data_IF_348651969268
#
_entry.id   IF_348651969268
#
_cell.length_a   1.000
_cell.length_b   1.000
_cell.length_c   1.000
_cell.angle_alpha   90.00
_cell.angle_beta   90.00
_cell.angle_gamma   90.00
#
_symmetry.space_group_name_H-M   'P 1'
#
loop_
_entity.id
_entity.type
_entity.pdbx_description
1 polymer ?
#
# COMPACT_ATOMS: atom_id res chain seq x y z
N UNK A 1 46.01 -30.72 24.55
CA UNK A 1 45.47 -30.81 23.33
C UNK A 1 43.43 -30.65 23.34
N UNK A 2 43.10 -29.59 24.62
CA UNK A 2 41.33 -30.13 24.85
C UNK A 2 41.01 -28.89 24.83
N UNK A 3 42.19 -27.18 24.51
CA UNK A 3 41.30 -26.25 24.56
C UNK A 3 41.34 -25.23 23.10
N UNK A 4 41.66 -26.11 21.61
CA UNK A 4 41.93 -25.36 20.49
C UNK A 4 40.60 -26.29 19.69
N UNK A 5 39.68 -27.58 20.19
CA UNK A 5 38.74 -27.70 19.54
C UNK A 5 37.15 -26.53 19.95
N UNK A 6 37.30 -25.79 20.93
CA UNK A 6 36.36 -25.54 21.55
C UNK A 6 36.18 -23.78 20.75
N UNK A 7 37.27 -23.49 20.13
CA UNK A 7 37.29 -22.20 19.61
C UNK A 7 36.64 -22.15 18.33
N UNK A 8 37.07 -23.29 17.75
CA UNK A 8 36.66 -23.48 16.15
C UNK A 8 35.31 -23.77 16.02
N UNK A 9 34.30 -24.33 16.73
CA UNK A 9 33.25 -24.52 16.89
C UNK A 9 32.47 -23.11 17.42
N UNK A 10 32.87 -22.59 18.15
CA UNK A 10 32.36 -20.88 18.20
C UNK A 10 32.44 -20.21 16.95
N UNK A 11 33.63 -20.11 16.23
CA UNK A 11 33.92 -19.49 14.99
C UNK A 11 32.75 -19.51 14.20
N UNK A 12 32.39 -21.41 13.45
CA UNK A 12 31.37 -21.77 12.92
C UNK A 12 29.87 -20.89 13.06
N UNK A 13 29.30 -20.89 14.37
CA UNK A 13 27.89 -20.58 15.20
C UNK A 13 28.19 -18.88 14.20
N UNK A 14 29.00 -18.28 14.19
CA UNK A 14 29.10 -16.78 14.11
C UNK A 14 28.66 -16.29 12.61
N UNK A 15 28.77 -17.31 11.51
CA UNK A 15 28.22 -17.18 10.10
C UNK A 15 27.59 -17.49 9.21
N UNK A 16 26.37 -17.77 10.32
CA UNK A 16 24.90 -17.88 9.78
C UNK A 16 24.51 -16.40 9.22
N UNK A 17 25.62 -15.81 8.13
CA UNK A 17 24.99 -14.85 7.69
C UNK A 17 23.30 -15.56 7.43
N UNK A 18 22.35 -15.08 7.65
CA UNK A 18 20.88 -15.58 7.18
C UNK A 18 20.59 -14.15 6.50
N UNK A 19 21.28 -15.21 5.21
CA UNK A 19 20.57 -14.54 3.81
C UNK A 19 19.42 -14.03 3.88
N UNK A 20 18.88 -13.22 4.11
CA UNK A 20 17.22 -12.84 3.61
C UNK A 20 17.11 -13.34 2.44
N UNK A 21 15.91 -14.49 3.14
CA UNK A 21 15.15 -15.24 2.26
C UNK A 21 13.86 -14.47 1.60
N UNK A 22 14.05 -14.67 0.06
CA UNK A 22 13.25 -13.64 -0.31
C UNK A 22 12.19 -14.84 -0.45
N UNK A 23 10.61 -13.95 -0.14
CA UNK A 23 9.24 -14.75 -0.15
C UNK A 23 8.94 -14.93 -1.30
N UNK A 24 8.90 -14.08 -2.45
CA UNK A 24 8.39 -13.95 -3.83
C UNK A 24 8.97 -14.28 -4.79
N UNK A 25 8.11 -14.35 -5.80
CA UNK A 25 9.12 -14.50 -7.59
C UNK A 25 8.13 -14.36 -8.35
N UNK A 26 8.27 -13.36 -9.37
CA UNK A 26 7.42 -13.22 -10.34
C UNK A 26 7.38 -14.37 -11.82
N UNK A 27 6.41 -15.08 -12.00
CA UNK A 27 6.69 -15.79 -12.58
C UNK A 27 6.78 -15.30 -14.24
N UNK A 28 6.91 -16.34 -15.14
CA UNK A 28 6.72 -15.71 -16.92
C UNK A 28 5.74 -14.95 -17.36
N UNK A 29 4.70 -15.67 -16.63
CA UNK A 29 3.15 -14.83 -16.99
C UNK A 29 3.11 -13.88 -16.25
N UNK A 30 4.38 -12.60 -15.45
CA UNK A 30 4.12 -11.68 -14.56
C UNK A 30 3.06 -11.71 -13.53
N UNK A 31 2.72 -13.18 -12.83
CA UNK A 31 2.13 -13.62 -11.82
C UNK A 31 3.07 -13.80 -10.39
N UNK A 32 3.14 -12.59 -10.05
CA UNK A 32 3.83 -13.00 -8.13
C UNK A 32 3.41 -13.91 -7.19
N UNK A 33 4.46 -14.88 -7.37
CA UNK A 33 3.85 -15.99 -6.12
C UNK A 33 4.41 -16.04 -4.91
N UNK A 34 4.19 -16.95 -4.15
CA UNK A 34 4.91 -17.62 -2.85
C UNK A 34 6.27 -18.13 -3.14
N UNK A 35 7.29 -18.37 -2.91
CA UNK A 35 7.79 -19.00 -3.04
C UNK A 35 7.85 -20.58 -2.37
N UNK A 36 6.82 -20.39 -1.08
CA UNK A 36 6.99 -21.45 -0.03
C UNK A 36 5.93 -22.72 -0.45
N UNK A 37 4.72 -22.22 -1.33
CA UNK A 37 3.97 -22.88 -1.79
C UNK A 37 3.51 -22.65 -3.48
N UNK A 38 4.69 -21.87 -4.28
CA UNK A 38 3.59 -21.39 -5.63
C UNK A 38 2.39 -20.93 -5.61
N UNK A 39 1.17 -20.62 -4.25
CA UNK A 39 0.37 -19.99 -4.92
C UNK A 39 0.41 -18.54 -5.32
N UNK A 40 -0.69 -18.14 -5.95
CA UNK A 40 -0.40 -16.29 -6.04
C UNK A 40 -0.76 -15.34 -4.94
N UNK A 41 0.44 -14.24 -4.99
CA UNK A 41 0.42 -13.29 -4.00
C UNK A 41 -0.95 -12.67 -4.36
N UNK A 42 -1.90 -12.47 -2.75
CA UNK A 42 -3.19 -11.74 -3.02
C UNK A 42 -3.69 -11.07 -1.73
N UNK A 43 -2.74 -9.63 -1.88
CA UNK A 43 -2.73 -8.85 -0.79
C UNK A 43 -3.29 -7.53 -1.05
N UNK A 44 -3.81 -6.90 0.30
CA UNK A 44 -4.94 -5.61 0.83
C UNK A 44 -4.36 -5.24 1.76
N UNK A 45 -4.76 -3.42 2.22
CA UNK A 45 -4.48 -2.77 3.24
C UNK A 45 -4.48 -1.45 2.79
N UNK A 46 -3.50 -0.93 3.59
CA UNK A 46 -3.18 0.92 3.18
C UNK A 46 -2.41 1.50 2.91
N UNK A 47 -1.83 2.60 2.74
CA UNK A 47 -0.84 3.55 2.59
C UNK A 47 -1.10 3.86 4.52
N UNK A 48 -0.01 4.01 5.22
CA UNK A 48 0.52 4.64 6.29
C UNK A 48 1.74 5.63 5.97
N UNK A 49 1.45 6.38 6.28
CA UNK A 49 1.91 7.82 5.86
C UNK A 49 3.07 8.53 7.37
N UNK A 50 2.88 8.24 8.52
CA UNK A 50 3.33 9.03 9.83
C UNK A 50 4.70 8.70 10.32
N UNK A 51 5.71 8.19 9.15
CA UNK A 51 6.73 8.42 9.59
C UNK A 51 7.42 9.61 8.93
N UNK A 52 6.40 9.99 7.43
CA UNK A 52 7.02 11.60 7.31
C UNK A 52 5.52 12.07 6.64
N UNK A 53 5.48 13.50 6.30
CA UNK A 53 4.41 13.94 5.77
C UNK A 53 3.51 14.96 6.55
N UNK A 54 2.45 15.16 6.66
CA UNK A 54 1.99 15.64 7.61
C UNK A 54 1.09 14.94 8.70
N UNK A 55 0.94 13.44 8.37
CA UNK A 55 0.68 12.52 9.36
C UNK A 55 1.94 12.37 10.50
N UNK A 56 3.19 12.87 10.18
CA UNK A 56 4.60 13.50 11.01
C UNK A 56 3.73 14.47 11.91
N UNK A 57 3.35 15.65 11.49
CA UNK A 57 3.42 16.64 12.08
C UNK A 57 1.97 16.48 13.03
N UNK A 58 0.70 16.06 12.73
CA UNK A 58 -0.16 15.63 13.18
C UNK A 58 0.04 15.15 14.29
N UNK A 59 0.88 14.23 14.60
CA UNK A 59 1.41 13.72 15.59
C UNK A 59 1.36 14.64 16.70
N UNK A 60 2.82 15.96 16.06
CA UNK A 60 2.96 16.83 16.86
C UNK A 60 2.24 17.90 17.44
N UNK A 61 1.05 18.17 16.56
CA UNK A 61 0.02 18.84 16.88
C UNK A 61 -0.88 18.71 18.21
N UNK A 62 -1.24 17.34 18.81
CA UNK A 62 -1.75 16.40 19.72
C UNK A 62 -1.01 16.08 20.73
N UNK A 63 0.46 16.37 20.62
CA UNK A 63 1.57 15.52 21.43
C UNK A 63 1.44 14.11 21.50
N UNK A 64 0.88 13.57 20.88
CA UNK A 64 0.97 11.85 20.62
C UNK A 64 2.65 11.22 20.58
N UNK A 65 2.15 10.14 21.46
CA UNK A 65 3.54 9.38 20.79
C UNK A 65 3.90 8.99 19.46
N UNK A 66 4.32 9.15 18.69
CA UNK A 66 4.89 8.24 17.39
C UNK A 66 4.56 6.93 17.86
N UNK A 67 5.48 6.23 18.41
CA UNK A 67 5.78 4.49 18.61
C UNK A 67 4.45 3.85 18.57
N UNK A 68 3.75 4.46 20.05
CA UNK A 68 2.56 4.01 20.53
C UNK A 68 1.31 4.19 19.62
N UNK A 69 1.50 5.22 18.35
CA UNK A 69 0.32 5.53 17.63
C UNK A 69 0.92 4.05 16.14
N UNK A 70 1.81 3.97 15.98
CA UNK A 70 2.55 3.16 15.26
C UNK A 70 1.96 1.63 15.51
N UNK A 71 2.49 1.22 16.56
CA UNK A 71 2.18 -0.37 17.37
C UNK A 71 0.42 -0.14 17.43
N UNK A 72 -0.28 0.42 17.75
CA UNK A 72 -2.12 0.85 17.93
C UNK A 72 -2.31 0.31 16.43
N UNK A 73 -1.95 1.35 15.42
CA UNK A 73 -2.50 0.95 13.90
C UNK A 73 -2.16 -0.53 13.39
N UNK A 74 -0.80 -0.48 13.64
CA UNK A 74 -0.49 -1.67 12.90
C UNK A 74 -1.23 -3.07 13.58
N UNK A 75 -1.63 -2.89 15.17
CA UNK A 75 -2.40 -3.82 15.82
C UNK A 75 -4.01 -3.79 14.94
N UNK A 76 -4.53 -2.68 14.71
CA UNK A 76 -6.17 -2.30 13.57
C UNK A 76 -6.10 -3.18 12.59
N UNK A 77 -4.51 -2.78 12.14
CA UNK A 77 -4.50 -3.41 10.57
C UNK A 77 -4.17 -4.96 10.29
N UNK A 78 -3.75 -5.21 11.55
CA UNK A 78 -3.59 -7.24 11.81
C UNK A 78 -5.22 -7.46 12.33
N UNK A 79 -6.25 -6.66 13.07
CA UNK A 79 -7.96 -7.09 13.09
C UNK A 79 -8.17 -7.19 12.08
N UNK A 80 -8.32 -5.84 11.29
CA UNK A 80 -9.37 -6.00 10.15
C UNK A 80 -8.69 -7.00 8.78
N UNK A 81 -7.23 -7.88 9.30
CA UNK A 81 -7.02 -8.69 8.38
C UNK A 81 -6.44 -8.26 7.50
N UNK A 82 -5.64 -7.62 7.51
CA UNK A 82 -5.00 -6.53 6.32
C UNK A 82 -3.67 -6.80 6.36
N UNK A 83 -3.26 -7.08 5.25
CA UNK A 83 -1.90 -8.32 5.09
C UNK A 83 -0.96 -6.93 4.11
N UNK A 84 -1.22 -5.94 3.69
CA UNK A 84 -0.39 -4.89 2.88
C UNK A 84 -0.42 -3.71 3.65
N UNK A 85 0.81 -2.87 3.41
CA UNK A 85 0.88 -1.97 3.50
C UNK A 85 1.94 -0.95 2.21
N UNK A 86 1.52 0.07 2.20
CA UNK A 86 2.65 1.00 1.44
C UNK A 86 3.12 2.06 2.42
N UNK A 87 4.53 2.00 2.58
CA UNK A 87 4.99 2.81 2.71
C UNK A 87 5.49 3.92 1.95
N UNK A 88 4.78 5.12 2.32
CA UNK A 88 5.27 6.20 0.68
C UNK A 88 5.73 7.20 2.28
N UNK A 89 7.20 7.48 1.92
CA UNK A 89 8.23 8.23 2.82
C UNK A 89 8.76 8.90 2.01
N UNK A 90 8.82 10.12 2.39
CA UNK A 90 9.04 11.86 1.71
C UNK A 90 10.68 11.65 2.06
N UNK A 91 11.46 10.88 1.81
CA UNK A 91 13.00 10.73 1.73
C UNK A 91 13.63 11.74 1.32
N UNK A 92 13.36 11.88 -0.20
CA UNK A 92 13.60 13.46 -1.06
C UNK A 92 13.55 14.85 -0.52
N UNK A 93 12.67 14.86 0.64
CA UNK A 93 12.19 16.11 1.01
C UNK A 93 13.13 16.02 2.46
N UNK A 94 12.72 14.97 3.26
CA UNK A 94 12.64 15.47 4.77
C UNK A 94 13.90 13.93 5.46
N UNK A 95 14.50 13.21 4.40
CA UNK A 95 15.49 12.44 4.65
C UNK A 95 16.68 12.26 4.16
N UNK A 96 17.00 13.18 3.54
CA UNK A 96 18.34 13.32 2.46
C UNK A 96 18.86 14.85 2.55
N UNK A 97 20.05 15.08 2.08
CA UNK A 97 20.98 15.98 2.04
C UNK A 97 20.50 16.66 0.75
N UNK A 98 20.88 17.43 0.40
CA UNK A 98 21.07 18.34 -1.39
C UNK A 98 21.81 17.64 -2.37
N UNK A 99 22.97 16.72 -1.64
CA UNK A 99 23.41 15.74 -2.69
C UNK A 99 22.71 14.44 -2.39
N UNK A 100 21.47 13.61 -2.38
CA UNK A 100 20.67 12.80 -2.42
C UNK A 100 20.98 12.01 -0.87
N UNK A 101 22.38 11.88 -0.23
CA UNK A 101 22.66 11.13 0.78
C UNK A 101 21.86 11.26 1.76
N UNK A 102 21.27 9.77 2.74
CA UNK A 102 21.02 9.68 3.72
C UNK A 102 20.83 10.31 5.06
N UNK A 103 20.23 10.81 5.72
CA UNK A 103 19.97 11.80 6.71
C UNK A 103 19.59 10.83 7.79
N UNK A 104 20.39 10.81 9.11
CA UNK A 104 20.48 10.13 10.29
C UNK A 104 19.29 11.05 11.04
N UNK A 105 17.84 10.89 11.13
CA UNK A 105 16.48 11.73 11.93
C UNK A 105 15.47 11.18 12.49
N UNK A 106 14.83 11.58 12.98
CA UNK A 106 13.62 11.13 13.53
C UNK A 106 12.56 10.06 12.57
N UNK A 107 12.64 11.31 11.54
CA UNK A 107 11.60 10.16 10.04
C UNK A 107 12.62 8.80 9.99
N UNK A 108 13.55 8.86 9.68
CA UNK A 108 14.30 7.30 9.81
C UNK A 108 13.85 6.82 10.57
N UNK A 109 14.34 6.76 11.92
CA UNK A 109 14.23 6.14 13.08
C UNK A 109 12.82 6.21 13.30
N UNK A 110 11.25 6.57 12.56
CA UNK A 110 9.96 6.43 12.72
C UNK A 110 9.67 5.07 11.32
N UNK A 111 10.36 5.39 10.47
CA UNK A 111 10.33 4.57 9.45
C UNK A 111 11.04 2.88 9.70
N UNK A 112 12.05 2.67 10.26
CA UNK A 112 12.49 1.97 11.05
C UNK A 112 11.83 1.26 11.83
N UNK A 113 10.91 1.54 12.92
CA UNK A 113 10.12 1.46 14.14
C UNK A 113 8.81 0.83 12.98
N UNK A 114 8.08 1.05 12.43
CA UNK A 114 6.84 0.68 11.21
C UNK A 114 7.25 -0.28 10.52
N UNK A 115 8.47 -0.32 10.20
CA UNK A 115 8.66 -1.77 9.23
C UNK A 115 9.12 -3.11 10.13
N UNK A 116 9.69 -2.71 11.11
CA UNK A 116 9.59 -3.66 12.48
C UNK A 116 8.29 -4.32 13.62
N UNK A 117 7.37 -2.84 13.05
CA UNK A 117 6.16 -3.47 13.80
C UNK A 117 4.88 -4.21 12.82
N UNK A 118 5.25 -3.42 11.60
CA UNK A 118 4.64 -4.10 10.05
C UNK A 118 5.11 -5.86 10.29
N UNK A 119 6.20 -6.07 10.31
CA UNK A 119 6.88 -7.09 9.64
C UNK A 119 6.84 -8.04 10.93
N UNK A 120 6.38 -7.67 12.65
CA UNK A 120 6.11 -8.71 13.58
C UNK A 120 4.98 -9.03 13.53
N UNK A 121 3.76 -8.49 12.87
CA UNK A 121 2.55 -8.62 12.20
C UNK A 121 2.55 -9.53 11.01
N UNK A 122 3.56 -10.18 10.39
CA UNK A 122 3.26 -10.60 9.22
C UNK A 122 2.49 -9.83 8.04
N UNK A 123 2.83 -8.46 8.07
CA UNK A 123 2.12 -7.34 6.73
C UNK A 123 3.53 -7.45 6.10
N UNK A 124 3.12 -7.16 4.84
CA UNK A 124 3.99 -7.49 3.56
C UNK A 124 3.89 -6.18 2.95
N UNK A 125 4.96 -5.01 2.56
CA UNK A 125 5.06 -3.84 2.32
C UNK A 125 5.85 -3.69 1.16
N UNK A 126 5.16 -2.72 0.50
CA UNK A 126 5.32 -1.61 -0.80
C UNK A 126 6.12 -0.72 -0.56
N UNK A 127 7.64 -0.55 -0.81
CA UNK A 127 8.60 0.41 -0.19
C UNK A 127 8.76 1.48 -1.00
N UNK A 128 8.16 3.02 -1.42
CA UNK A 128 8.52 4.40 -2.21
C UNK A 128 8.86 5.20 -1.39
N UNK A 129 10.31 4.90 -1.35
CA UNK A 129 11.35 5.90 -0.62
C UNK A 129 11.10 7.60 -0.92
N UNK A 130 10.64 7.67 -2.56
CA UNK A 130 10.99 9.22 -3.04
C UNK A 130 9.36 9.17 -3.80
N UNK A 131 8.63 10.43 -3.29
CA UNK A 131 7.84 11.11 -3.84
C UNK A 131 7.38 11.92 -4.22
N UNK A 132 8.69 12.94 -4.68
CA UNK A 132 8.45 13.99 -6.17
C UNK A 132 7.17 15.16 -5.58
N UNK A 133 6.39 15.44 -4.27
CA UNK A 133 6.10 16.79 -4.19
C UNK A 133 6.44 17.50 -3.03
N UNK A 134 6.44 18.52 -3.18
CA UNK A 134 6.87 19.56 -2.59
C UNK A 134 7.05 19.17 -0.32
N UNK A 135 7.75 19.83 0.19
CA UNK A 135 7.51 19.51 1.32
C UNK A 135 6.34 20.16 2.18
N UNK A 136 5.87 20.99 1.48
CA UNK A 136 4.47 21.91 1.73
C UNK A 136 2.90 21.05 1.60
N UNK A 137 3.41 20.09 0.58
CA UNK A 137 1.97 19.35 0.67
C UNK A 137 1.67 18.25 1.34
N UNK A 138 0.40 17.69 2.35
CA UNK A 138 -0.82 19.15 1.97
C UNK A 138 -0.86 20.29 2.89
N UNK A 139 0.40 20.02 3.10
CA UNK A 139 0.68 21.52 4.21
C UNK A 139 1.11 22.16 4.18
N UNK A 140 0.78 23.70 3.79
CA UNK A 140 1.94 25.55 3.98
C UNK A 140 2.91 25.23 5.08
N UNK A 141 4.23 25.79 4.51
CA UNK A 141 4.80 26.52 5.26
C UNK A 141 5.79 25.13 5.95
N UNK A 142 5.93 24.59 5.60
CA UNK A 142 7.20 23.00 6.20
C UNK A 142 8.25 23.34 5.78
N UNK A 143 9.33 24.03 7.27
CA UNK A 143 10.50 24.41 7.10
C UNK A 143 11.37 23.05 7.82
N UNK A 144 11.31 21.90 8.14
CA UNK A 144 11.62 20.86 7.95
C UNK A 144 12.63 20.58 6.78
N UNK A 145 12.20 20.82 5.65
CA UNK A 145 12.87 20.37 4.78
C UNK A 145 14.67 20.59 4.25
N UNK A 146 15.11 19.59 4.35
CA UNK A 146 16.69 19.13 4.36
C UNK A 146 17.18 18.43 2.87
N UNK A 147 16.03 18.13 2.32
CA UNK A 147 16.61 17.04 0.96
C UNK A 147 16.65 17.74 -0.46
N UNK A 148 17.41 16.66 -1.33
CA UNK A 148 17.52 17.83 -2.61
C UNK A 148 16.08 17.94 -3.86
N UNK A 149 15.05 17.11 -2.90
CA UNK A 149 13.67 17.48 -3.74
C UNK A 149 13.40 19.03 -4.29
N UNK A 150 13.91 19.70 -3.08
CA UNK A 150 13.70 21.13 -3.04
C UNK A 150 14.46 22.05 -4.31
N UNK A 151 15.16 21.26 -4.60
CA UNK A 151 16.12 22.18 -6.04
C UNK A 151 15.77 21.58 -7.22
N UNK A 152 15.28 20.98 -7.35
CA UNK A 152 14.70 20.44 -8.63
C UNK A 152 12.97 20.76 -8.75
N UNK A 153 12.69 21.42 -9.45
CA UNK A 153 10.90 20.97 -10.17
C UNK A 153 10.76 19.68 -10.64
N UNK A 154 9.30 18.80 -10.26
CA UNK A 154 8.54 17.95 -10.25
C UNK A 154 9.13 17.34 -11.35
N UNK A 155 8.73 18.58 -12.86
CA UNK A 155 8.81 17.87 -14.20
C UNK A 155 9.93 17.97 -15.07
N UNK A 156 11.36 18.13 -13.88
CA UNK A 156 12.79 17.56 -14.73
C UNK A 156 13.26 16.78 -13.74
N UNK A 157 12.57 16.17 -13.10
CA UNK A 157 13.58 15.06 -11.80
C UNK A 157 13.80 13.55 -12.84
N UNK A 158 12.98 13.31 -13.84
CA UNK A 158 13.47 11.90 -14.48
C UNK A 158 14.58 12.51 -16.00
N UNK A 159 14.68 13.55 -16.01
CA UNK A 159 15.27 14.32 -17.21
C UNK A 159 16.43 14.69 -16.66
N UNK A 160 16.33 15.35 -15.30
CA UNK A 160 18.05 16.18 -14.82
C UNK A 160 19.38 15.30 -14.78
N UNK A 161 20.20 15.53 -15.05
CA UNK A 161 21.10 14.31 -14.74
C UNK A 161 21.73 14.43 -12.74
N UNK A 162 21.65 15.53 -12.18
CA UNK A 162 21.85 16.38 -11.05
C UNK A 162 20.78 15.61 -9.90
N UNK A 163 19.72 15.51 -10.70
CA UNK A 163 18.26 15.04 -9.60
C UNK A 163 18.18 13.38 -9.77
N UNK A 164 18.74 12.92 -11.23
CA UNK A 164 18.90 11.83 -11.17
C UNK A 164 20.14 11.07 -10.41
N UNK A 165 21.15 11.50 -10.60
CA UNK A 165 21.95 11.36 -9.43
C UNK A 165 21.92 11.28 -7.81
N UNK A 166 20.76 12.75 -7.70
CA UNK A 166 20.39 12.43 -6.07
C UNK A 166 19.55 11.16 -5.93
N UNK A 167 18.80 10.81 -6.53
CA UNK A 167 17.82 9.93 -6.35
C UNK A 167 18.45 8.53 -6.53
N UNK A 168 19.78 7.83 -7.24
CA UNK A 168 20.49 6.83 -7.42
C UNK A 168 21.40 7.03 -5.71
N UNK A 169 21.83 8.13 -5.32
CA UNK A 169 22.67 7.98 -3.89
C UNK A 169 21.64 7.73 -3.43
N UNK A 170 20.22 8.28 -2.79
CA UNK A 170 19.40 7.86 -1.77
C UNK A 170 18.77 6.80 -1.93
N UNK A 171 18.54 5.80 -2.96
CA UNK A 171 18.52 5.02 -2.93
C UNK A 171 18.91 3.70 -3.13
N UNK A 172 20.45 4.28 -3.15
CA UNK A 172 20.82 3.64 -2.76
C UNK A 172 21.50 3.31 -1.09
N UNK A 173 21.77 4.54 -0.48
CA UNK A 173 21.90 4.77 0.59
C UNK A 173 20.70 3.77 2.04
N UNK A 174 20.03 4.17 1.02
CA UNK A 174 18.29 3.65 2.09
C UNK A 174 18.23 2.14 2.10
N UNK A 175 18.57 1.40 0.92
CA UNK A 175 18.25 0.35 0.68
C UNK A 175 19.65 -0.35 1.58
N UNK A 176 20.95 0.19 1.65
CA UNK A 176 21.48 -0.06 2.65
C UNK A 176 21.75 -0.33 3.98
N UNK A 177 20.86 0.91 4.13
CA UNK A 177 20.70 1.42 5.73
C UNK A 177 20.40 0.13 6.53
N UNK A 178 20.94 0.21 7.84
CA UNK A 178 20.32 -0.93 8.53
C UNK A 178 19.33 -0.32 9.62
N UNK A 179 18.06 -0.85 9.29
CA UNK A 179 17.28 -0.62 10.31
C UNK A 179 17.59 -1.20 11.72
N UNK A 180 17.10 -0.27 12.75
CA UNK A 180 17.56 -0.22 14.11
C UNK A 180 17.23 -1.03 15.14
N UNK A 181 15.55 -1.43 14.81
CA UNK A 181 14.83 -2.54 15.40
C UNK A 181 15.12 -3.78 14.83
N UNK A 182 15.56 -4.14 13.72
CA UNK A 182 15.51 -5.88 12.95
C UNK A 182 16.80 -5.99 12.56
N UNK A 183 17.49 -5.01 12.85
CA UNK A 183 19.35 -5.45 12.48
C UNK A 183 19.61 -5.74 11.26
N UNK A 184 19.05 -5.39 9.96
CA UNK A 184 18.57 -6.06 8.46
C UNK A 184 18.86 -4.85 8.02
N UNK A 185 19.59 -4.43 6.67
CA UNK A 185 19.48 -3.53 5.58
C UNK A 185 18.06 -3.48 5.26
N UNK A 186 17.58 -2.44 4.52
CA UNK A 186 16.08 -2.53 4.22
C UNK A 186 16.13 -3.48 2.89
N UNK A 187 17.06 -3.68 2.28
CA UNK A 187 16.85 -4.23 0.98
C UNK A 187 16.52 -5.62 1.54
N UNK A 188 17.14 -6.53 2.38
CA UNK A 188 17.05 -7.49 3.28
C UNK A 188 15.52 -7.58 3.92
N UNK A 189 15.11 -7.01 4.49
CA UNK A 189 13.55 -6.87 5.08
C UNK A 189 13.06 -7.82 4.35
N UNK A 190 12.57 -9.27 4.91
CA UNK A 190 11.54 -10.13 4.12
C UNK A 190 10.31 -10.11 3.90
N UNK A 191 10.01 -8.76 4.84
CA UNK A 191 8.53 -8.24 4.30
C UNK A 191 8.26 -7.27 3.92
N UNK A 192 9.29 -6.35 3.37
CA UNK A 192 9.65 -5.79 2.17
C UNK A 192 9.38 -7.06 0.80
N UNK A 193 8.65 -6.76 -0.12
CA UNK A 193 8.22 -7.54 -0.91
C UNK A 193 8.37 -7.13 -2.38
N UNK A 194 8.25 -5.47 -2.21
CA UNK A 194 8.04 -4.92 -3.41
C UNK A 194 9.17 -3.78 -3.78
N UNK A 195 9.79 -2.92 -4.01
CA UNK A 195 10.69 -1.41 -4.28
C UNK A 195 9.46 -0.90 -5.85
N UNK A 196 9.07 0.23 -5.18
CA UNK A 196 8.59 1.39 -6.06
C UNK A 196 9.92 2.84 -6.16
N UNK A 197 9.96 2.85 -7.55
CA UNK A 197 10.77 3.59 -8.03
C UNK A 197 11.34 5.00 -7.30
N UNK A 198 10.02 5.47 -7.58
CA UNK A 198 9.13 6.83 -7.04
C UNK A 198 8.07 6.88 -6.94
N UNK A 199 7.18 7.93 -6.63
CA UNK A 199 5.71 8.27 -6.18
C UNK A 199 5.48 8.99 -7.20
N UNK A 200 4.18 9.19 -8.21
CA UNK A 200 3.60 9.95 -9.16
C UNK A 200 4.53 10.85 -9.93
N UNK A 201 5.78 10.12 -10.53
CA UNK A 201 6.48 11.56 -11.36
C UNK A 201 5.82 11.98 -12.41
N UNK A 202 6.01 13.45 -13.18
CA UNK A 202 5.77 13.62 -14.18
C UNK A 202 6.14 12.66 -15.18
N UNK A 203 5.04 12.58 -15.66
CA UNK A 203 4.99 11.44 -17.28
C UNK A 203 4.85 12.14 -18.46
N UNK A 204 6.15 11.24 -19.56
CA UNK A 204 6.12 12.05 -20.75
C UNK A 204 5.73 10.91 -21.69
N UNK A 205 4.46 11.08 -21.92
CA UNK A 205 3.75 9.78 -23.05
C UNK A 205 5.06 10.32 -24.70
N UNK A 206 5.39 11.64 -24.67
CA UNK A 206 5.54 12.01 -25.73
C UNK A 206 7.35 11.44 -25.78
N UNK A 207 7.75 10.98 -24.59
CA UNK A 207 9.81 10.47 -24.49
C UNK A 207 9.29 9.33 -23.71
N UNK A 208 9.25 8.24 -24.64
CA UNK A 208 9.01 6.79 -24.46
C UNK A 208 10.49 6.44 -23.86
N UNK A 209 11.57 6.65 -24.58
CA UNK A 209 12.46 6.33 -24.74
C UNK A 209 13.87 7.08 -23.56
N UNK A 210 13.25 8.15 -23.19
CA UNK A 210 13.78 9.09 -21.78
C UNK A 210 13.14 8.61 -20.39
N UNK A 211 11.80 7.97 -20.61
CA UNK A 211 11.12 7.50 -19.41
C UNK A 211 12.20 5.94 -19.47
N UNK A 212 12.56 4.93 -20.47
CA UNK A 212 12.71 3.84 -20.02
C UNK A 212 14.48 4.29 -19.74
N UNK A 213 15.22 5.08 -20.42
CA UNK A 213 16.44 5.68 -19.93
C UNK A 213 16.63 5.36 -18.50
N UNK A 214 16.23 6.47 -17.47
CA UNK A 214 15.78 6.60 -16.40
C UNK A 214 15.13 5.67 -15.09
N UNK A 215 14.00 5.05 -15.76
CA UNK A 215 13.57 3.86 -14.96
C UNK A 215 14.70 2.80 -15.31
N UNK A 216 15.08 2.43 -16.55
CA UNK A 216 16.34 1.27 -16.27
C UNK A 216 17.61 1.94 -15.51
N UNK A 217 18.02 3.54 -15.54
CA UNK A 217 19.10 3.96 -14.65
C UNK A 217 18.30 3.53 -12.76
N UNK A 218 17.85 3.58 -12.65
CA UNK A 218 16.88 3.88 -11.02
C UNK A 218 16.80 1.82 -10.77
N UNK A 219 16.99 1.00 -11.60
CA UNK A 219 16.49 -0.58 -11.67
C UNK A 219 18.38 -0.86 -11.48
N UNK A 220 19.09 -0.44 -12.42
CA UNK A 220 20.37 -0.70 -12.17
C UNK A 220 20.99 0.17 -11.04
N UNK A 221 20.98 1.01 -10.09
CA UNK A 221 21.30 1.26 -9.04
C UNK A 221 20.36 0.75 -7.79
N UNK A 222 19.44 0.38 -7.94
CA UNK A 222 18.60 -0.78 -6.42
C UNK A 222 19.30 -2.20 -7.15
N UNK A 223 19.42 -2.83 -8.15
CA UNK A 223 20.30 -3.75 -8.49
C UNK A 223 21.85 -3.86 -7.82
N UNK A 224 22.11 -2.37 -8.01
CA UNK A 224 23.73 -2.78 -7.93
C UNK A 224 24.16 -3.00 -6.20
N UNK A 225 22.84 -2.60 -5.39
CA UNK A 225 22.97 -2.88 -3.83
C UNK A 225 22.87 -4.40 -3.44
N UNK A 226 22.80 -5.21 -4.24
CA UNK A 226 22.44 -6.40 -4.21
C UNK A 226 21.40 -6.46 -3.82
N UNK A 227 20.21 -5.72 -3.43
CA UNK A 227 18.71 -5.96 -3.64
C UNK A 227 17.97 -6.99 -4.66
N UNK A 228 17.25 -7.86 -4.47
CA UNK A 228 16.61 -9.02 -4.62
C UNK A 228 14.90 -8.57 -4.84
N UNK A 229 14.67 -7.66 -4.18
CA UNK A 229 13.18 -7.48 -4.53
C UNK A 229 12.41 -7.32 -5.72
N UNK A 230 11.03 -7.59 -5.79
CA UNK A 230 10.46 -7.17 -7.06
C UNK A 230 10.15 -5.28 -7.27
N UNK A 231 10.75 -4.40 -8.55
CA UNK A 231 10.89 -3.32 -8.89
C UNK A 231 9.92 -2.96 -9.61
N UNK A 232 9.18 -2.17 -8.81
CA UNK A 232 8.19 -1.21 -10.07
C UNK A 232 8.17 0.22 -10.00
N UNK A 233 7.43 0.53 -11.93
CA UNK A 233 7.33 1.85 -11.61
C UNK A 233 5.63 2.81 -11.18
N UNK A 234 5.82 3.66 -11.27
CA UNK A 234 4.73 4.16 -10.78
C UNK A 234 3.83 5.25 -11.94
N UNK A 235 3.42 4.33 -13.00
CA UNK A 235 2.31 4.55 -13.67
C UNK A 235 1.63 5.91 -13.54
N UNK A 236 0.76 5.84 -12.10
CA UNK A 236 -0.46 6.73 -11.76
C UNK A 236 -1.70 6.07 -12.41
N UNK A 237 -2.37 6.93 -13.21
CA UNK A 237 -3.30 7.17 -14.03
C UNK A 237 -3.39 7.12 -15.65
N UNK A 238 -1.81 7.73 -15.72
CA UNK A 238 -1.26 7.71 -17.27
C UNK A 238 -0.64 6.56 -17.88
N UNK A 239 -1.77 6.19 -18.71
CA UNK A 239 -1.87 4.70 -19.32
C UNK A 239 -1.12 4.89 -20.73
N UNK A 240 -0.66 6.06 -21.23
CA UNK A 240 0.30 6.40 -22.69
C UNK A 240 1.82 6.17 -21.92
N UNK A 241 2.02 5.84 -20.90
CA UNK A 241 3.23 5.67 -20.70
C UNK A 241 3.59 4.53 -20.30
N UNK A 242 2.87 3.16 -20.29
CA UNK A 242 2.86 1.69 -20.50
C UNK A 242 3.65 1.53 -21.61
N UNK A 243 4.06 1.97 -22.30
CA UNK A 243 5.07 1.36 -23.51
C UNK A 243 6.80 1.72 -22.69
N UNK A 244 6.42 2.25 -22.20
CA UNK A 244 8.21 2.79 -21.32
C UNK A 244 8.26 1.21 -20.04
N UNK A 245 7.64 1.21 -19.39
CA UNK A 245 7.50 -0.01 -18.18
C UNK A 245 7.42 -1.61 -19.29
N UNK A 246 6.82 -1.28 -20.03
CA UNK A 246 6.90 -2.72 -21.02
C UNK A 246 8.57 -2.89 -21.72
N UNK A 247 9.07 -2.03 -21.98
CA UNK A 247 10.36 -1.97 -22.71
C UNK A 247 11.27 -1.97 -21.40
N UNK A 248 11.05 -1.36 -20.46
CA UNK A 248 12.09 -1.18 -19.22
C UNK A 248 12.35 -2.65 -18.10
N UNK A 249 13.48 -2.53 -17.00
CA UNK A 249 13.86 -3.54 -16.08
C UNK A 249 12.99 -3.63 -15.00
N UNK A 250 12.08 -2.99 -15.17
CA UNK A 250 10.73 -3.32 -13.90
C UNK A 250 10.26 -4.60 -14.32
N UNK A 251 9.55 -5.11 -12.66
CA UNK A 251 8.90 -6.26 -12.75
C UNK A 251 7.41 -6.13 -12.88
N UNK A 252 7.18 -4.60 -12.99
CA UNK A 252 5.74 -4.54 -12.92
C UNK A 252 5.21 -2.82 -13.15
N UNK A 253 4.24 -2.71 -12.97
CA UNK A 253 3.65 -1.30 -12.55
C UNK A 253 2.85 -0.68 -11.45
N UNK A 254 2.52 0.55 -10.78
CA UNK A 254 1.73 0.54 -9.99
C UNK A 254 0.86 1.74 -10.40
N UNK A 255 -0.22 1.59 -9.54
CA UNK A 255 -1.62 2.15 -10.43
C UNK A 255 -2.06 3.20 -9.37
N UNK A 256 -2.83 4.54 -9.45
CA UNK A 256 -3.70 4.64 -8.87
C UNK A 256 -5.25 4.83 -9.38
N UNK A 257 -5.98 4.47 -8.26
CA UNK A 257 -7.90 4.87 -9.05
C UNK A 257 -8.53 5.46 -7.77
N UNK A 258 -8.76 6.90 -8.76
CA UNK A 258 -9.70 7.10 -7.85
C UNK A 258 -11.11 7.71 -8.90
N UNK A 259 -11.98 6.65 -8.52
CA UNK A 259 -13.20 6.63 -9.56
C UNK A 259 -14.04 7.53 -9.35
N UNK A 260 -13.92 8.54 -8.46
CA UNK A 260 -14.91 10.36 -8.42
C UNK A 260 -13.99 11.30 -8.74
N UNK A 261 -12.54 10.85 -8.40
CA UNK A 261 -11.22 12.34 -8.83
C UNK A 261 -10.70 12.76 -7.16
N UNK A 262 -10.25 13.53 -7.14
CA UNK A 262 -10.15 13.67 -5.88
C UNK A 262 -10.88 14.58 -5.40
N UNK A 263 -11.84 14.97 -5.20
CA UNK A 263 -13.04 16.16 -4.44
C UNK A 263 -12.52 16.73 -3.32
N UNK A 264 -12.24 17.16 -3.37
CA UNK A 264 -11.86 17.83 -1.88
C UNK A 264 -12.76 18.85 -1.54
N UNK A 265 -13.41 17.96 -0.35
CA UNK A 265 -14.82 18.85 0.33
C UNK A 265 -15.90 18.80 -0.39
N UNK A 266 -16.01 17.72 -1.34
CA UNK A 266 -17.16 17.47 -2.21
C UNK A 266 -18.35 16.29 -1.74
N UNK A 267 -19.09 16.07 -0.70
CA UNK A 267 -19.43 14.96 -0.31
C UNK A 267 -20.31 14.27 -1.85
N UNK A 268 -19.80 13.23 -2.35
CA UNK A 268 -20.36 12.34 -3.41
C UNK A 268 -21.87 11.87 -2.94
N UNK A 269 -22.34 12.12 -3.40
CA UNK A 269 -24.50 11.63 -2.74
C UNK A 269 -24.53 10.66 -4.31
N UNK A 270 -23.95 10.26 -5.11
CA UNK A 270 -24.28 9.73 -6.23
C UNK A 270 -24.27 8.51 -6.17
N UNK A 271 -24.97 7.41 -6.62
CA UNK A 271 -24.05 5.93 -6.75
C UNK A 271 -23.20 5.98 -7.58
N UNK A 272 -21.90 5.79 -6.66
CA UNK A 272 -20.71 4.96 -7.05
C UNK A 272 -20.43 4.14 -7.79
N UNK A 273 -21.13 3.06 -7.84
CA UNK A 273 -20.95 1.80 -8.51
C UNK A 273 -21.07 2.30 -10.13
N UNK A 274 -21.49 3.08 -10.59
CA UNK A 274 -21.58 3.63 -12.49
C UNK A 274 -20.47 4.03 -12.65
N UNK A 275 -19.49 4.26 -11.40
CA UNK A 275 -18.08 4.78 -11.87
C UNK A 275 -16.86 3.59 -11.63
N UNK A 276 -17.35 2.60 -10.90
CA UNK A 276 -16.39 1.87 -10.52
C UNK A 276 -16.08 0.69 -11.58
N UNK A 277 -16.98 0.25 -12.66
CA UNK A 277 -16.33 -0.90 -13.33
C UNK A 277 -15.97 -0.26 -15.10
N UNK A 278 -15.95 1.13 -14.77
CA UNK A 278 -15.53 1.85 -16.20
C UNK A 278 -13.61 1.70 -16.23
N UNK A 279 -13.00 1.36 -15.17
CA UNK A 279 -11.93 1.27 -15.62
C UNK A 279 -11.05 0.65 -16.44
N UNK A 280 -11.30 0.47 -17.22
CA UNK A 280 -11.36 0.00 -18.75
C UNK A 280 -9.65 -0.67 -19.02
N UNK A 281 -8.25 0.67 -18.30
CA UNK A 281 -6.88 0.79 -18.94
C UNK A 281 -6.92 -0.31 -17.81
N UNK A 282 -7.05 -0.80 -16.49
CA UNK A 282 -6.63 -1.84 -15.82
C UNK A 282 -6.86 -3.12 -16.92
N UNK A 283 -7.38 -3.61 -17.52
CA UNK A 283 -7.73 -4.72 -17.90
C UNK A 283 -6.78 -4.66 -19.89
N UNK A 284 -6.29 -3.31 -20.24
CA UNK A 284 -6.03 -3.06 -21.46
C UNK A 284 -4.76 -2.29 -21.52
N UNK A 285 -4.20 -2.03 -20.32
CA UNK A 285 -3.58 -1.45 -20.21
C UNK A 285 -1.93 -1.74 -21.16
N UNK A 286 -1.54 -2.50 -21.76
CA UNK A 286 -0.54 -3.60 -23.30
C UNK A 286 0.14 -4.45 -22.01
N UNK A 287 0.59 -4.57 -20.57
CA UNK A 287 1.26 -4.92 -20.55
C UNK A 287 1.62 -6.25 -20.62
N UNK A 288 2.45 -6.61 -21.11
CA UNK A 288 2.66 -8.53 -21.27
C UNK A 288 3.98 -8.78 -19.97
N UNK A 289 3.55 -9.92 -19.13
CA UNK A 289 4.24 -10.89 -18.20
C UNK A 289 5.11 -9.49 -17.27
N UNK A 290 4.02 -8.41 -17.16
CA UNK A 290 4.34 -7.63 -15.81
C UNK A 290 3.51 -7.66 -15.05
N UNK A 291 4.05 -7.65 -13.79
CA UNK A 291 2.96 -7.67 -12.62
C UNK A 291 2.48 -6.37 -12.23
N UNK A 292 0.84 -6.40 -11.65
CA UNK A 292 0.12 -4.57 -11.64
C UNK A 292 -0.54 -4.70 -10.10
N UNK A 293 0.04 -3.78 -9.56
CA UNK A 293 0.01 -3.41 -7.80
C UNK A 293 -0.72 -1.89 -8.09
N UNK A 294 -2.21 -1.69 -7.18
CA UNK A 294 -2.39 -0.78 -6.76
C UNK A 294 -2.00 0.05 -5.63
N UNK A 295 -1.26 0.76 -5.73
CA UNK A 295 -0.76 1.32 -4.84
C UNK A 295 -1.55 2.83 -3.93
N UNK A 296 -2.02 3.14 -4.91
CA UNK A 296 -3.59 4.02 -3.80
C UNK A 296 -4.18 4.08 -4.96
N UNK A 297 -5.54 4.31 -4.03
CA UNK A 297 -7.13 4.72 -4.32
C UNK A 297 -8.02 4.94 -3.40
N UNK A 298 -9.23 5.52 -3.52
CA UNK A 298 -9.91 5.81 -2.41
C UNK A 298 -11.41 6.20 -3.16
N UNK A 299 -12.40 6.19 -2.49
CA UNK A 299 -13.72 6.76 -2.83
C UNK A 299 -13.58 7.96 -2.11
N UNK A 300 -12.98 9.25 -2.35
CA UNK A 300 -12.87 10.62 -1.74
C UNK A 300 -14.28 10.75 -1.32
N UNK A 301 -13.80 11.55 0.29
CA UNK A 301 -15.22 12.39 1.18
C UNK A 301 -16.15 11.11 0.66
N UNK A 302 -16.20 10.21 0.97
CA UNK A 302 -17.05 9.07 1.49
C UNK A 302 -16.49 8.07 2.52
N UNK A 303 -17.59 7.49 3.51
CA UNK A 303 -17.55 6.75 4.53
C UNK A 303 -18.52 5.71 3.89
N UNK A 304 -18.80 5.26 2.79
CA UNK A 304 -19.67 4.26 2.61
C UNK A 304 -18.69 3.20 2.04
N UNK A 305 -19.30 1.96 2.66
CA UNK A 305 -18.96 0.68 3.26
C UNK A 305 -19.28 -0.31 1.89
N UNK A 306 -19.73 -0.24 0.85
CA UNK A 306 -19.64 -0.80 -0.53
C UNK A 306 -18.73 -0.47 -1.57
N UNK A 307 -18.06 0.65 -1.27
CA UNK A 307 -17.36 1.10 -2.67
C UNK A 307 -15.59 0.58 -2.51
N UNK A 308 -15.41 0.33 -1.50
CA UNK A 308 -14.29 -0.43 -1.83
C UNK A 308 -14.26 -1.91 -1.78
N UNK A 309 -15.09 -2.68 -1.72
CA UNK A 309 -15.21 -3.93 -1.90
C UNK A 309 -15.35 -4.22 -3.63
N UNK A 310 -16.82 -3.09 -4.12
CA UNK A 310 -16.74 -2.89 -5.65
C UNK A 310 -15.66 -2.36 -6.56
N UNK A 311 -15.12 -1.65 -5.91
CA UNK A 311 -13.60 -1.64 -6.55
C UNK A 311 -12.58 -2.16 -6.47
N UNK A 312 -12.66 -3.37 -5.01
CA UNK A 312 -11.33 -4.87 -4.91
C UNK A 312 -11.87 -5.49 -5.86
N UNK A 313 -13.07 -6.17 -6.91
CA UNK A 313 -14.04 -6.86 -7.57
C UNK A 313 -13.13 -6.51 -8.94
N UNK A 314 -12.57 -5.03 -9.27
CA UNK A 314 -12.38 -4.64 -10.96
C UNK A 314 -10.51 -5.04 -10.58
N UNK A 315 -9.88 -4.33 -9.31
CA UNK A 315 -8.71 -5.19 -9.33
C UNK A 315 -8.29 -6.52 -9.63
N UNK A 316 -9.47 -7.86 -9.08
CA UNK A 316 -9.42 -8.66 -9.60
C UNK A 316 -9.49 -9.08 -10.50
N UNK A 317 -10.27 -8.69 -11.26
CA UNK A 317 -10.83 -8.24 -12.99
C UNK A 317 -9.18 -7.70 -13.54
N UNK A 318 -8.68 -6.97 -13.19
CA UNK A 318 -7.33 -6.41 -13.87
C UNK A 318 -6.18 -6.91 -13.34
N UNK A 319 -6.09 -8.02 -12.81
CA UNK A 319 -4.86 -8.88 -12.34
C UNK A 319 -3.98 -8.38 -11.54
N UNK A 320 -4.60 -7.74 -10.89
CA UNK A 320 -4.12 -6.62 -9.33
C UNK A 320 -3.44 -7.89 -8.25
N UNK A 321 -2.63 -7.81 -7.61
CA UNK A 321 -2.40 -8.98 -6.90
C UNK A 321 -2.00 -7.91 -5.34
N UNK A 322 -1.93 -6.68 -5.21
CA UNK A 322 -1.59 -5.95 -3.67
C UNK A 322 -2.56 -4.67 -4.41
N UNK A 323 -3.44 -4.30 -2.91
CA UNK A 323 -3.89 -2.86 -3.22
C UNK A 323 -3.52 -2.21 -1.64
N UNK A 324 -3.59 -0.72 -1.66
CA UNK A 324 -2.94 -0.32 -0.77
C UNK A 324 -4.10 1.04 -0.97
N UNK A 325 -4.92 1.53 -0.20
CA UNK A 325 -6.04 2.25 0.38
C UNK A 325 -5.34 3.63 0.31
N UNK A 326 -5.45 4.81 0.07
CA UNK A 326 -4.89 5.70 0.44
C UNK A 326 -5.98 6.73 1.12
N UNK A 327 -5.48 6.82 2.82
CA UNK A 327 -4.94 6.82 3.52
C UNK A 327 -5.47 5.65 5.12
N UNK A 328 -4.91 5.23 5.63
CA UNK A 328 -5.10 4.67 7.27
C UNK A 328 -4.80 6.31 7.86
N UNK A 329 -5.99 6.64 8.42
CA UNK A 329 -5.75 7.74 9.40
C UNK A 329 -5.77 7.08 10.58
N UNK A 330 -3.99 8.10 11.45
CA UNK A 330 -3.69 7.13 13.01
C UNK A 330 -4.78 7.09 13.99
N UNK A 331 -5.13 6.67 14.70
CA UNK A 331 -5.70 6.57 15.26
C UNK A 331 -6.12 7.51 16.33
N UNK A 332 -4.92 7.99 17.15
CA UNK A 332 -4.68 9.02 17.74
C UNK A 332 -4.89 10.83 17.14
N UNK A 333 -5.07 10.89 15.91
CA UNK A 333 -4.93 12.09 15.48
C UNK A 333 -6.75 11.83 14.36
N UNK A 334 -6.75 11.10 14.13
CA UNK A 334 -8.35 10.55 13.17
C UNK A 334 -9.46 11.29 13.57
N UNK A 335 -9.56 11.84 14.79
CA UNK A 335 -10.87 12.16 15.28
C UNK A 335 -11.17 13.57 14.92
N UNK A 336 -9.94 14.45 14.71
CA UNK A 336 -9.84 15.50 14.45
C UNK A 336 -9.23 15.85 12.80
N UNK A 337 -8.92 15.53 11.85
CA UNK A 337 -8.75 15.05 11.14
C UNK A 337 -7.72 15.82 10.29
N UNK A 338 -6.71 15.31 10.96
CA UNK A 338 -5.66 16.33 11.03
C UNK A 338 -4.49 16.03 9.72
N UNK A 339 -4.51 14.52 9.16
CA UNK A 339 -4.07 14.19 8.18
C UNK A 339 -4.36 14.97 6.76
N UNK A 340 -4.62 13.17 5.93
CA UNK A 340 -5.24 13.46 4.29
C UNK A 340 -6.84 13.46 4.38
N UNK A 341 -7.00 15.17 4.88
CA UNK A 341 -8.38 15.54 4.92
C UNK A 341 -10.03 14.81 4.18
N UNK A 342 -9.52 14.56 3.08
CA UNK A 342 -10.53 13.47 2.04
C UNK A 342 -10.26 12.18 1.65
N UNK A 343 -9.07 11.67 2.73
CA UNK A 343 -8.80 10.57 2.59
C UNK A 343 -8.96 9.89 3.82
N UNK A 344 -10.44 9.73 4.50
CA UNK A 344 -10.17 9.24 5.99
C UNK A 344 -10.74 8.18 5.66
N UNK A 345 -9.94 7.17 6.75
CA UNK A 345 -10.27 5.66 7.03
C UNK A 345 -9.62 4.89 8.24
N UNK A 346 -10.54 5.04 8.83
CA UNK A 346 -9.72 4.20 10.54
C UNK A 346 -11.15 3.18 11.19
N UNK A 347 -10.73 2.24 11.81
CA UNK A 347 -11.52 1.28 12.31
C UNK A 347 -12.36 1.97 12.79
N UNK A 348 -12.09 2.80 14.29
CA UNK A 348 -13.42 3.39 14.86
C UNK A 348 -13.81 4.43 14.21
N UNK A 349 -13.44 5.15 13.99
CA UNK A 349 -14.12 6.91 13.62
C UNK A 349 -14.47 6.75 12.15
N UNK A 350 -14.50 6.05 11.25
CA UNK A 350 -15.36 5.00 9.59
C UNK A 350 -15.37 3.41 9.32
N UNK A 351 -16.07 3.23 10.87
CA UNK A 351 -17.02 1.73 10.33
C UNK A 351 -17.00 0.92 9.75
N UNK A 352 -18.08 2.03 9.34
CA UNK A 352 -18.44 1.01 7.75
C UNK A 352 -17.68 1.15 6.77
N UNK A 353 -16.66 1.94 6.54
CA UNK A 353 -15.58 1.91 5.23
C UNK A 353 -14.79 0.88 6.01
N UNK A 354 -14.32 1.03 6.89
CA UNK A 354 -13.25 -0.09 7.78
C UNK A 354 -13.70 -1.70 7.21
N UNK A 355 -14.87 -1.83 7.82
CA UNK A 355 -15.90 -2.83 7.42
C UNK A 355 -15.29 -3.24 5.81
N UNK A 356 -15.95 -2.16 5.15
CA UNK A 356 -15.73 -2.25 3.55
C UNK A 356 -14.24 -2.97 3.21
N UNK A 357 -12.99 -2.09 3.77
CA UNK A 357 -11.52 -2.37 3.87
C UNK A 357 -11.43 -3.87 4.42
N UNK A 358 -11.86 -4.59 5.01
CA UNK A 358 -11.93 -6.06 5.39
C UNK A 358 -12.47 -6.67 4.71
N UNK A 359 -13.98 -6.40 4.28
CA UNK A 359 -14.55 -7.41 3.07
C UNK A 359 -13.82 -7.14 1.57
N UNK A 360 -12.80 -6.22 1.69
CA UNK A 360 -12.00 -5.94 0.02
C UNK A 360 -11.11 -6.83 0.48
N UNK A 361 -10.40 -7.11 1.92
CA UNK A 361 -9.48 -7.79 1.71
C UNK A 361 -9.93 -9.37 1.53
N UNK A 362 -10.86 -9.85 1.77
CA UNK A 362 -11.28 -11.45 1.76
C UNK A 362 -11.85 -11.37 0.30
N UNK A 363 -11.80 -9.92 -0.94
CA UNK A 363 -12.40 -9.71 -1.94
C UNK A 363 -11.19 -10.84 -2.98
N UNK A 364 -10.13 -9.97 -2.13
CA UNK A 364 -8.49 -10.14 -3.32
C UNK A 364 -8.19 -11.68 -2.59
N UNK A 365 -8.31 -12.40 -1.63
CA UNK A 365 -8.24 -13.69 -1.35
C UNK A 365 -9.26 -14.98 -1.86
N UNK A 366 -10.43 -14.13 -2.21
CA UNK A 366 -11.27 -15.11 -2.69
C UNK A 366 -11.50 -15.08 -3.84
N UNK A 367 -11.55 -13.85 -5.02
CA UNK A 367 -11.84 -13.68 -6.08
C UNK A 367 -10.67 -14.22 -6.70
N UNK A 368 -10.94 -15.38 -7.85
CA UNK A 368 -9.88 -15.17 -9.02
C UNK A 368 -9.86 -14.22 -9.62
N UNK A 369 -8.29 -14.39 -10.39
CA UNK A 369 -7.75 -13.50 -10.78
C UNK A 369 -8.24 -13.55 -12.16
N UNK A 370 -8.42 -12.21 -12.61
CA UNK A 370 -8.99 -12.40 -14.14
C UNK A 370 -10.43 -12.57 -14.53
N UNK A 371 -10.92 -12.62 -13.18
CA UNK A 371 -12.92 -13.60 -13.83
C UNK A 371 -13.21 -12.13 -13.64
N UNK A 372 -14.32 -11.77 -14.56
CA UNK A 372 -15.54 -10.85 -14.71
C UNK A 372 -16.81 -11.08 -14.43
N UNK A 373 -17.64 -10.82 -13.36
CA UNK A 373 -18.37 -11.18 -12.82
C UNK A 373 -19.70 -9.94 -13.22
N UNK A 374 -19.61 -9.52 -14.64
CA UNK A 374 -20.69 -8.29 -14.98
C UNK A 374 -20.25 -7.10 -14.89
N UNK A 375 -21.18 -6.21 -15.20
CA UNK A 375 -20.78 -4.46 -14.53
C UNK A 375 -22.17 -4.18 -13.77
N UNK A 376 -21.58 -3.10 -13.04
CA UNK A 376 -22.32 -2.60 -12.13
C UNK A 376 -23.44 -1.52 -12.65
N UNK A 377 -24.89 -1.35 -11.95
CA UNK A 377 -25.61 -2.00 -11.07
C UNK A 377 -26.02 -3.17 -11.36
N UNK A 378 -26.15 -3.77 -12.60
CA UNK A 378 -27.17 -5.18 -12.86
C UNK A 378 -25.94 -5.89 -12.22
N UNK A 379 -24.92 -5.84 -11.81
CA UNK A 379 -24.00 -7.68 -11.45
C UNK A 379 -23.78 -7.28 -9.68
N UNK A 380 -24.39 -6.89 -8.92
CA UNK A 380 -24.05 -6.47 -7.83
C UNK A 380 -23.85 -8.01 -6.62
N UNK A 381 -23.64 -8.49 -6.83
CA UNK A 381 -23.38 -10.71 -6.25
C UNK A 381 -22.36 -11.05 -7.10
N UNK A 382 -21.24 -11.33 -5.66
CA UNK A 382 -20.05 -11.76 -7.22
C UNK A 382 -19.34 -12.60 -6.00
N UNK A 383 -19.82 -14.18 -6.16
CA UNK A 383 -19.33 -15.24 -5.05
C UNK A 383 -19.91 -15.16 -3.83
N UNK A 384 -19.14 -15.37 -2.89
CA UNK A 384 -19.71 -14.86 -1.53
C UNK A 384 -20.25 -13.17 -1.38
N UNK A 385 -19.84 -12.63 -2.44
CA UNK A 385 -19.61 -10.84 -1.80
C UNK A 385 -21.28 -10.28 -2.57
N UNK A 386 -21.75 -9.58 -2.22
CA UNK A 386 -22.85 -8.19 -1.98
C UNK A 386 -22.29 -6.83 -2.52
N UNK A 387 -22.79 -5.70 -2.73
CA UNK A 387 -22.40 -4.75 -2.70
C UNK A 387 -24.38 -3.77 -3.32
N UNK A 388 -24.37 -2.65 -2.42
CA UNK A 388 -25.40 -1.95 -2.42
C UNK A 388 -25.41 -0.49 -2.08
N UNK A 389 -26.28 0.34 -3.32
CA UNK A 389 -25.72 1.70 -3.12
C UNK A 389 -26.50 2.11 -2.25
N UNK A 390 -28.09 1.72 -2.53
CA UNK A 390 -29.35 1.93 -1.44
C UNK A 390 -28.80 1.32 -0.45
N UNK A 391 -28.94 0.73 0.37
CA UNK A 391 -28.76 -0.11 1.36
C UNK A 391 -27.25 0.66 2.27
N UNK A 392 -25.94 1.32 1.68
CA UNK A 392 -24.81 1.23 2.01
C UNK A 392 -23.90 0.05 2.14
N UNK A 393 -24.68 -0.78 1.71
CA UNK A 393 -24.15 -2.29 1.90
C UNK A 393 -23.04 -2.54 1.64
N UNK A 394 -21.83 -3.12 2.14
CA UNK A 394 -20.77 -4.23 1.38
C UNK A 394 -20.96 -5.45 2.38
N UNK A 395 -21.34 -6.79 2.06
CA UNK A 395 -21.28 -7.63 2.67
C UNK A 395 -20.55 -9.14 1.83
N UNK A 396 -20.14 -9.66 3.32
CA UNK A 396 -19.34 -11.32 2.65
C UNK A 396 -20.26 -12.16 3.70
N UNK A 397 -20.96 -12.92 2.76
CA UNK A 397 -21.80 -13.99 3.20
C UNK A 397 -20.95 -15.62 3.16
N UNK A 398 -19.92 -16.17 3.67
CA UNK A 398 -19.40 -17.24 3.72
C UNK A 398 -19.30 -18.48 4.87
N UNK A 399 -19.30 -19.41 3.97
CA UNK A 399 -19.58 -20.52 5.06
C UNK A 399 -18.80 -20.60 6.85
N UNK A 400 -18.02 -19.70 6.63
CA UNK A 400 -17.35 -19.48 8.13
C UNK A 400 -16.81 -17.56 8.32
N UNK A 401 -17.71 -16.87 7.78
CA UNK A 401 -17.57 -15.32 8.19
C UNK A 401 -18.82 -14.82 7.54
N UNK A 402 -19.08 -13.76 7.94
CA UNK A 402 -20.79 -13.01 7.92
C UNK A 402 -19.91 -11.57 8.36
N UNK A 403 -19.87 -11.17 6.86
CA UNK A 403 -19.10 -9.31 7.13
C UNK A 403 -20.24 -8.22 6.62
N UNK A 404 -20.56 -7.35 7.67
CA UNK A 404 -21.23 -6.38 6.76
C UNK A 404 -21.09 -5.20 7.05
N UNK A 405 -21.32 -3.93 6.38
CA UNK A 405 -20.95 -2.59 6.26
C UNK A 405 -21.84 -1.80 6.97
N UNK A 406 -23.25 -2.08 7.12
CA UNK A 406 -24.05 -1.50 7.00
C UNK A 406 -25.36 -2.46 7.34
N UNK A 407 -26.71 -2.00 8.22
CA UNK A 407 -28.40 -2.95 8.61
C UNK A 407 -28.08 -4.01 7.17
N UNK A 408 -28.43 -5.71 7.73
CA UNK A 408 -29.00 -6.45 7.04
C UNK A 408 -29.75 -7.30 7.47
N UNK A 409 -30.79 -7.81 6.73
CA UNK A 409 -32.02 -9.09 6.83
C UNK A 409 -31.17 -10.22 6.03
N UNK A 410 -29.93 -10.59 5.88
CA UNK A 410 -29.86 -11.55 4.92
C UNK A 410 -29.08 -12.69 6.56
N UNK A 411 -29.78 -13.83 6.11
CA UNK A 411 -29.00 -14.40 7.08
C UNK A 411 -27.93 -15.01 6.58
N UNK A 412 -27.01 -15.53 7.20
CA UNK A 412 -25.81 -15.93 7.06
C UNK A 412 -26.33 -17.55 6.40
N UNK A 413 -24.90 -17.89 5.68
CA UNK A 413 -25.12 -19.32 5.12
C UNK A 413 -25.25 -20.34 5.88
N UNK A 414 -24.34 -20.72 6.60
CA UNK A 414 -24.52 -21.56 8.19
C UNK A 414 -24.03 -20.80 9.28
N UNK A 415 -24.37 -20.31 10.15
CA UNK A 415 -24.59 -20.02 11.87
C UNK A 415 -23.67 -20.84 12.55
N UNK A 416 -23.51 -22.16 12.12
CA UNK A 416 -23.20 -23.08 12.89
C UNK A 416 -21.90 -23.63 12.74
N UNK A 417 -21.40 -23.01 11.55
CA UNK A 417 -20.03 -22.88 10.93
C UNK A 417 -19.11 -21.70 11.10
N UNK A 418 -20.39 -20.22 11.56
CA UNK A 418 -19.39 -18.98 11.79
C UNK A 418 -18.44 -18.64 12.42
N UNK A 419 -17.61 -18.70 12.11
CA UNK A 419 -15.97 -18.05 12.66
C UNK A 419 -15.74 -16.63 13.37
N UNK A 420 -16.04 -15.84 12.42
CA UNK A 420 -15.79 -14.70 12.34
C UNK A 420 -17.03 -13.71 11.71
N UNK A 421 -16.98 -12.95 12.63
CA UNK A 421 -18.22 -12.38 12.31
C UNK A 421 -17.97 -10.45 12.67
N UNK A 422 -18.23 -9.71 11.91
CA UNK A 422 -17.75 -7.78 12.00
C UNK A 422 -19.08 -7.48 10.99
N UNK A 423 -19.33 -6.32 11.95
CA UNK A 423 -20.57 -5.75 11.15
C UNK A 423 -21.06 -4.19 11.67
N UNK A 424 -21.28 -3.53 11.41
CA UNK A 424 -22.11 -2.09 11.48
C UNK A 424 -23.82 -2.45 11.50
N UNK A 425 -24.32 -1.59 12.65
CA UNK A 425 -25.71 -2.02 12.41
C UNK A 425 -26.18 -2.78 12.55
N UNK A 426 -27.34 -3.67 12.59
CA UNK A 426 -28.15 -4.94 13.26
C UNK A 426 -28.19 -5.93 11.82
N UNK A 427 -28.52 -7.13 12.19
CA UNK A 427 -28.23 -8.29 11.50
C UNK A 427 -29.04 -9.56 11.70
N UNK A 428 -29.60 -10.75 11.05
CA UNK A 428 -30.30 -11.74 12.07
C UNK A 428 -29.24 -12.64 13.31
N UNK A 429 -27.98 -11.94 13.51
CA UNK A 429 -27.13 -12.44 14.06
C UNK A 429 -26.87 -11.92 15.17
N UNK A 430 -26.60 -10.58 14.94
CA UNK A 430 -26.59 -9.45 16.27
C UNK A 430 -27.61 -8.45 16.07
N UNK A 431 -28.67 -8.37 16.53
CA UNK A 431 -30.45 -8.00 16.53
C UNK A 431 -29.91 -6.74 17.47
N UNK A 432 -28.79 -6.04 17.12
CA UNK A 432 -28.60 -4.88 17.86
C UNK A 432 -28.73 -3.01 17.37
N UNK A 433 -28.91 -2.08 17.51
CA UNK A 433 -29.42 -1.32 17.22
C UNK A 433 -28.11 -0.33 17.30
N UNK A 434 -26.80 -0.75 17.32
CA UNK A 434 -25.60 -0.53 17.92
C UNK A 434 -24.15 -0.41 17.36
N UNK A 435 -23.77 0.50 16.95
CA UNK A 435 -22.50 0.41 16.19
C UNK A 435 -21.43 -0.21 17.04
N UNK A 436 -21.07 -1.73 17.41
CA UNK A 436 -20.20 -2.52 17.93
C UNK A 436 -18.82 -3.24 16.82
N UNK A 437 -18.27 -2.66 16.59
CA UNK A 437 -17.41 -3.60 15.89
C UNK A 437 -16.59 -4.76 17.31
N UNK A 438 -17.66 -5.68 16.71
CA UNK A 438 -17.44 -7.25 17.50
C UNK A 438 -16.25 -7.85 16.69
N UNK A 439 -14.66 -7.57 17.06
CA UNK A 439 -13.80 -8.57 16.66
C UNK A 439 -13.32 -9.73 17.57
#
# INVERSE_FOLDING_TARGET
MKKISVLVLFAWSLLIVLQAQELVFQDKDGIVRWKKNNQEVALFGANYCLPSSCDYRAAGYVNADRKAMVREDMHHFKRMGWDALRICFWGDFQNSDPDGHLIDNDHLNMMDYLIAEASRRGIYMLFSPIVTYDSQFPEMNDNSNTGYAKLFAKNTLIHDEKAIKCQINYMTDILNHVNRYTGRCIKDEPNIIYVEIINEPTQFPNDIPGMVKYINCMCKAIKSTGCKKLIYYNLSQNFDVAPAIQKSMVDGATYAWYPQALNNGHRFIDNGLHFVDRYEPLVKDGLKGKSRLVYEFDATDTENGYLLPAMTREYRRGGIQFATMFSYDEHQTASRNLSWQTHFLNMVYTPSKAIGGMISAQVMKRIPRGKHYGYYPQNNNFGDFKVDFYQDLGQLNAEDMFYYSNNTTDQPKNVKALKHIAGVGSSPVVPVSYTHLTL
#
